data_IF_457419808254
#
_entry.id   IF_457419808254
#
_cell.length_a   1.000
_cell.length_b   1.000
_cell.length_c   1.000
_cell.angle_alpha   90.00
_cell.angle_beta   90.00
_cell.angle_gamma   90.00
#
_symmetry.space_group_name_H-M   'P 1'
#
loop_
_entity.id
_entity.type
_entity.pdbx_description
1 polymer ?
#
# COMPACT_ATOMS: atom_id res chain seq x y z
N UNK A 1 32.48 -25.07 -9.68
CA UNK A 1 31.25 -24.60 -9.86
C UNK A 1 30.15 -24.88 -8.75
N UNK A 2 29.86 -24.28 -7.60
CA UNK A 2 29.41 -24.27 -6.45
C UNK A 2 27.80 -23.96 -7.32
N UNK A 3 26.64 -25.20 -6.73
CA UNK A 3 25.54 -24.98 -7.02
C UNK A 3 25.03 -24.02 -6.44
N UNK A 4 23.72 -23.05 -6.87
CA UNK A 4 23.20 -21.85 -6.69
C UNK A 4 22.30 -22.67 -5.27
N UNK A 5 22.40 -22.30 -3.97
CA UNK A 5 21.68 -22.64 -2.94
C UNK A 5 20.46 -21.97 -3.49
N UNK A 6 19.16 -22.91 -3.13
CA UNK A 6 17.79 -22.59 -3.38
C UNK A 6 17.54 -22.06 -2.03
N UNK A 7 17.49 -20.62 -1.81
CA UNK A 7 16.64 -19.88 -0.88
C UNK A 7 15.46 -20.44 -0.70
N UNK A 8 14.90 -21.37 -0.02
CA UNK A 8 13.38 -21.55 0.23
C UNK A 8 13.27 -20.60 1.57
N UNK A 9 12.86 -19.09 1.19
CA UNK A 9 12.18 -18.28 1.70
C UNK A 9 10.67 -18.92 2.82
N UNK A 10 11.15 -19.29 3.75
CA UNK A 10 9.87 -19.81 4.77
C UNK A 10 8.41 -19.08 4.52
N UNK A 11 8.29 -18.36 4.06
CA UNK A 11 6.95 -17.25 4.25
C UNK A 11 6.58 -17.41 2.81
N UNK A 12 6.70 -18.02 1.74
CA UNK A 12 6.17 -18.09 0.41
C UNK A 12 4.72 -18.85 0.39
N UNK A 13 4.54 -19.88 1.27
CA UNK A 13 3.71 -20.83 0.91
C UNK A 13 2.14 -20.02 1.70
N UNK A 14 2.24 -19.01 2.00
CA UNK A 14 0.29 -18.30 2.24
C UNK A 14 -0.38 -18.29 1.53
N UNK A 15 -1.16 -18.69 2.07
CA UNK A 15 -2.63 -18.92 1.01
C UNK A 15 -3.51 -16.93 0.36
N UNK A 16 -2.76 -16.10 1.19
CA UNK A 16 -2.90 -14.59 1.44
C UNK A 16 -1.77 -13.90 1.51
N UNK A 17 -1.39 -13.21 -0.19
CA UNK A 17 -0.26 -12.63 -0.20
C UNK A 17 -0.49 -11.58 -1.10
N UNK A 18 -0.33 -10.06 -1.00
CA UNK A 18 -0.41 -8.86 -2.04
C UNK A 18 0.99 -9.17 -2.46
N UNK A 19 1.50 -8.48 -3.93
CA UNK A 19 -0.08 -7.82 -4.30
C UNK A 19 -0.73 -9.00 -5.26
N UNK A 20 -1.76 -8.19 -5.96
CA UNK A 20 -2.80 -9.16 -6.73
C UNK A 20 -3.18 -8.09 -8.11
N UNK A 21 -3.36 -9.08 -8.92
CA UNK A 21 -4.15 -7.86 -10.12
C UNK A 21 -5.51 -8.33 -10.03
N UNK A 22 -6.16 -6.84 -9.95
CA UNK A 22 -7.55 -7.20 -9.32
C UNK A 22 -8.32 -6.57 -10.77
N UNK A 23 -9.39 -7.79 -10.63
CA UNK A 23 -10.20 -8.18 -12.48
C UNK A 23 -11.26 -7.99 -12.23
N UNK A 24 -12.34 -7.60 -12.67
CA UNK A 24 -13.62 -7.54 -13.01
C UNK A 24 -14.57 -9.39 -12.43
N UNK A 25 -14.02 -10.00 -12.79
CA UNK A 25 -14.07 -11.64 -12.82
C UNK A 25 -14.09 -11.77 -10.96
N UNK A 26 -13.00 -11.40 -10.06
CA UNK A 26 -12.81 -11.68 -8.85
C UNK A 26 -13.44 -10.62 -7.90
N UNK A 27 -14.41 -9.55 -8.61
CA UNK A 27 -14.90 -8.21 -7.41
C UNK A 27 -16.34 -8.54 -7.46
N UNK A 28 -16.83 -7.82 -6.43
CA UNK A 28 -18.16 -7.34 -6.32
C UNK A 28 -18.32 -6.31 -5.93
N UNK A 29 -19.53 -5.66 -6.30
CA UNK A 29 -20.00 -4.60 -5.81
C UNK A 29 -21.17 -4.36 -4.64
N UNK A 30 -20.36 -3.44 -4.13
CA UNK A 30 -21.09 -3.29 -2.80
C UNK A 30 -21.28 -1.60 -2.62
N UNK A 31 -23.06 -1.08 -2.62
CA UNK A 31 -23.30 -0.15 -2.57
C UNK A 31 -23.10 0.41 -1.43
N UNK A 32 -22.35 -0.16 0.05
CA UNK A 32 -22.02 0.28 1.21
C UNK A 32 -20.26 1.18 0.90
N UNK A 33 -19.43 0.49 -0.07
CA UNK A 33 -18.21 0.64 -0.43
C UNK A 33 -18.04 2.28 -1.15
N UNK A 34 -18.53 3.21 -0.70
CA UNK A 34 -19.02 4.48 -1.31
C UNK A 34 -17.50 5.45 -0.99
N UNK A 35 -17.02 5.93 -2.13
CA UNK A 35 -15.61 6.50 -2.04
C UNK A 35 -16.02 7.75 -0.92
N UNK A 36 -17.52 7.98 -1.24
CA UNK A 36 -17.60 9.70 -0.67
C UNK A 36 -17.79 9.37 0.98
N UNK A 37 -17.68 8.26 1.59
CA UNK A 37 -17.52 8.08 2.70
C UNK A 37 -16.43 7.80 3.29
N UNK A 38 -14.89 7.82 2.83
CA UNK A 38 -14.15 7.73 2.79
C UNK A 38 -14.09 9.08 3.68
N UNK A 39 -12.95 9.95 4.59
CA UNK A 39 -12.67 10.87 4.89
C UNK A 39 -11.32 10.80 5.85
N UNK A 40 -10.55 11.62 4.86
CA UNK A 40 -9.01 11.81 5.33
C UNK A 40 -8.86 12.68 6.10
N UNK A 41 -8.27 13.74 7.29
CA UNK A 41 -8.19 14.70 8.11
C UNK A 41 -6.72 14.16 8.49
N UNK A 42 -5.93 15.31 7.92
CA UNK A 42 -4.53 15.62 7.45
C UNK A 42 -4.06 16.87 8.22
N UNK A 43 -3.32 16.90 9.45
CA UNK A 43 -3.37 17.52 10.46
C UNK A 43 -1.55 18.00 9.73
N UNK A 44 -1.31 19.44 9.74
CA UNK A 44 0.18 19.90 9.50
C UNK A 44 0.71 19.85 10.68
N UNK A 45 2.11 18.97 10.14
CA UNK A 45 3.13 18.74 11.23
C UNK A 45 3.12 17.43 11.75
N UNK A 46 2.15 16.83 11.13
CA UNK A 46 2.34 15.18 11.80
C UNK A 46 3.10 14.11 11.71
N UNK A 47 3.66 14.38 10.39
CA UNK A 47 4.77 13.82 9.60
C UNK A 47 6.00 14.22 10.35
N UNK A 48 6.76 13.17 10.99
CA UNK A 48 7.78 13.96 12.03
C UNK A 48 9.50 13.37 11.26
N UNK A 49 9.51 12.32 10.08
CA UNK A 49 10.86 11.45 10.27
C UNK A 49 10.46 11.33 8.88
N UNK A 50 11.80 12.12 7.75
CA UNK A 50 11.66 11.07 6.12
C UNK A 50 13.00 9.94 6.46
N UNK A 51 12.77 9.02 6.44
CA UNK A 51 13.83 7.58 6.34
C UNK A 51 14.50 7.68 4.76
N UNK A 52 15.29 7.42 4.45
CA UNK A 52 15.62 7.71 2.71
C UNK A 52 16.86 6.69 2.78
N UNK A 53 16.59 4.91 2.37
CA UNK A 53 17.47 3.92 2.10
C UNK A 53 17.83 4.06 0.62
N UNK A 54 18.79 2.80 0.22
CA UNK A 54 19.36 1.93 -0.56
C UNK A 54 17.80 1.75 -1.51
N UNK A 55 17.07 1.56 -0.90
CA UNK A 55 15.81 0.94 -1.38
C UNK A 55 14.38 1.75 -1.77
N UNK A 56 14.59 2.79 -1.28
CA UNK A 56 13.02 3.49 -1.25
C UNK A 56 13.40 4.83 -0.19
N UNK A 57 11.93 5.30 0.40
CA UNK A 57 11.97 6.20 1.83
C UNK A 57 10.13 5.75 1.97
N UNK A 58 10.29 6.61 2.94
CA UNK A 58 9.29 6.58 3.90
C UNK A 58 9.31 7.17 5.00
N UNK A 59 8.05 8.50 4.99
CA UNK A 59 7.74 9.18 5.64
C UNK A 59 6.93 9.00 6.72
N UNK A 60 7.26 9.13 8.33
CA UNK A 60 6.63 8.64 9.13
C UNK A 60 5.84 9.76 10.38
N UNK A 61 5.02 9.32 11.52
CA UNK A 61 4.57 10.00 12.03
C UNK A 61 5.10 9.81 13.47
N UNK A 62 4.40 10.12 14.83
CA UNK A 62 5.10 9.60 15.98
C UNK A 62 3.65 9.27 16.58
N UNK A 63 3.81 9.02 18.22
CA UNK A 63 2.52 8.44 18.58
C UNK A 63 1.51 9.51 18.93
N UNK A 64 2.45 10.83 18.22
CA UNK A 64 1.54 11.97 18.67
C UNK A 64 0.19 12.95 17.46
N UNK A 65 0.41 11.55 16.08
CA UNK A 65 -0.11 12.02 15.08
C UNK A 65 -1.98 12.04 15.32
N UNK A 66 -2.26 12.83 14.60
CA UNK A 66 -3.90 12.89 15.10
C UNK A 66 -3.99 13.38 13.22
N UNK A 67 -3.72 12.63 12.39
CA UNK A 67 -4.21 12.88 11.10
C UNK A 67 -4.76 11.32 11.34
N UNK A 68 -6.62 10.84 10.36
CA UNK A 68 -6.89 10.06 10.52
C UNK A 68 -7.59 9.69 9.16
N UNK A 69 -7.50 8.51 8.96
CA UNK A 69 -9.18 7.99 7.92
C UNK A 69 -10.11 7.23 9.05
N UNK A 70 -11.24 7.57 8.33
CA UNK A 70 -12.64 6.97 9.07
C UNK A 70 -13.52 6.95 7.52
N UNK A 71 -14.47 6.01 8.03
CA UNK A 71 -15.07 5.51 6.72
C UNK A 71 -16.21 4.49 7.15
N UNK A 72 -17.51 4.82 7.00
CA UNK A 72 -18.91 4.12 7.50
C UNK A 72 -18.81 2.41 7.22
N UNK A 73 -17.27 2.26 6.37
CA UNK A 73 -17.53 0.81 6.03
C UNK A 73 -16.03 0.37 6.71
N UNK A 74 -15.08 0.53 7.54
CA UNK A 74 -14.69 0.74 8.19
C UNK A 74 -14.61 0.41 9.33
N UNK A 75 -13.85 -0.33 9.87
CA UNK A 75 -14.64 -1.46 11.53
C UNK A 75 -13.83 -0.32 12.57
N UNK A 76 -12.91 0.70 12.13
CA UNK A 76 -12.81 1.33 13.49
C UNK A 76 -11.94 3.09 12.71
N UNK A 77 -11.64 3.78 13.55
CA UNK A 77 -10.51 4.82 12.75
C UNK A 77 -9.25 4.32 13.16
N UNK A 78 -8.62 5.10 11.68
CA UNK A 78 -7.34 4.87 11.22
C UNK A 78 -6.47 5.37 11.05
N UNK A 79 -5.03 5.89 12.06
CA UNK A 79 -4.18 6.36 12.29
C UNK A 79 -3.45 6.54 10.69
N UNK A 80 -2.56 7.63 10.36
CA UNK A 80 -1.67 7.32 9.30
C UNK A 80 -0.43 7.36 10.55
N UNK A 81 -0.01 6.47 10.06
CA UNK A 81 1.60 5.96 10.87
C UNK A 81 2.64 6.18 10.02
N UNK A 82 2.76 5.90 8.17
CA UNK A 82 3.81 6.72 7.41
C UNK A 82 3.14 6.03 6.24
N UNK A 83 3.83 7.07 5.49
CA UNK A 83 3.24 6.56 3.63
C UNK A 83 4.72 5.99 2.95
N UNK A 84 4.58 5.54 1.95
CA UNK A 84 5.91 5.06 0.70
C UNK A 84 5.65 4.77 -0.07
N UNK A 85 6.40 4.81 -1.27
CA UNK A 85 6.01 4.84 -2.53
C UNK A 85 6.60 3.49 -2.99
N UNK A 86 6.19 2.83 -4.36
CA UNK A 86 6.88 1.89 -5.17
C UNK A 86 6.53 2.72 -6.71
N UNK A 87 7.76 2.24 -7.50
CA UNK A 87 7.88 3.03 -8.73
C UNK A 87 8.85 2.32 -9.75
N UNK A 88 8.25 2.32 -11.02
CA UNK A 88 9.34 1.67 -11.95
C UNK A 88 9.93 2.56 -12.97
N UNK A 89 11.03 2.33 -13.81
CA UNK A 89 11.81 2.49 -15.03
C UNK A 89 10.64 3.15 -15.91
N UNK A 90 9.52 2.53 -16.32
CA UNK A 90 8.26 3.05 -17.34
C UNK A 90 6.94 2.87 -16.52
N UNK A 91 6.43 3.34 -17.56
CA UNK A 91 4.96 3.70 -17.32
C UNK A 91 4.02 2.76 -16.49
N UNK A 92 4.31 1.51 -16.78
CA UNK A 92 3.48 0.60 -16.44
C UNK A 92 4.35 -0.92 -15.87
N UNK A 93 5.29 -0.38 -14.92
CA UNK A 93 5.59 -1.37 -14.34
C UNK A 93 6.72 -0.96 -13.24
N UNK A 94 5.66 0.55 -12.04
CA UNK A 94 5.80 0.87 -10.95
C UNK A 94 4.62 0.65 -9.84
N UNK A 95 3.66 0.37 -10.28
CA UNK A 95 2.72 -0.28 -9.39
C UNK A 95 2.58 -1.73 -8.93
N UNK A 96 2.61 -2.02 -7.66
CA UNK A 96 2.93 -3.30 -6.91
C UNK A 96 1.15 -4.28 -7.53
N UNK A 97 0.25 -3.68 -7.54
CA UNK A 97 -0.65 -4.05 -8.15
C UNK A 97 -1.14 -3.98 -9.32
N UNK A 98 -1.92 -4.56 -9.95
CA UNK A 98 -2.91 -4.44 -11.36
C UNK A 98 -4.27 -4.08 -11.37
N UNK A 99 -4.66 -3.30 -12.54
CA UNK A 99 -6.35 -3.50 -12.72
C UNK A 99 -6.40 -3.79 -13.86
N UNK A 100 -6.91 -5.20 -13.97
CA UNK A 100 -7.25 -6.20 -14.99
C UNK A 100 -5.88 -5.75 -15.66
N UNK A 101 -4.79 -6.52 -15.42
CA UNK A 101 -3.50 -7.36 -15.82
C UNK A 101 -2.87 -5.50 -16.30
N UNK A 102 -3.01 -4.67 -16.01
CA UNK A 102 -2.62 -3.25 -16.20
C UNK A 102 -1.95 -2.30 -14.78
N UNK A 103 -0.64 -2.37 -14.81
CA UNK A 103 0.45 -1.63 -14.29
C UNK A 103 0.32 -0.29 -14.59
N UNK A 104 0.90 0.62 -13.65
CA UNK A 104 1.20 1.66 -13.42
C UNK A 104 2.23 2.32 -13.05
N UNK A 105 2.78 3.76 -13.19
CA UNK A 105 4.20 4.10 -13.04
C UNK A 105 4.43 3.79 -11.19
N UNK A 106 3.70 4.31 -10.33
CA UNK A 106 4.29 4.24 -9.12
C UNK A 106 2.54 4.00 -8.88
N UNK A 107 2.78 3.84 -7.02
CA UNK A 107 1.75 3.13 -6.62
C UNK A 107 2.19 3.87 -5.32
N UNK A 108 1.24 4.89 -4.27
CA UNK A 108 1.68 5.08 -2.60
C UNK A 108 0.72 4.35 -1.73
N UNK A 109 1.06 4.09 -0.69
CA UNK A 109 1.14 3.35 0.55
C UNK A 109 1.42 4.24 1.72
N UNK A 110 -0.19 4.08 2.36
CA UNK A 110 -0.06 5.02 3.30
C UNK A 110 -1.06 4.05 4.49
#
# INVERSE_FOLDING_TARGET
MQKSSLITDGNKARKKQSPIDITNEITDQDSMLKASKLQFSYTIGDLKTIEVTGEGFSCKTDNGCTSELTASHLPDVYKLWEFHAHWGTEKDCGSEHLINGKGFSAEVKQ
#
